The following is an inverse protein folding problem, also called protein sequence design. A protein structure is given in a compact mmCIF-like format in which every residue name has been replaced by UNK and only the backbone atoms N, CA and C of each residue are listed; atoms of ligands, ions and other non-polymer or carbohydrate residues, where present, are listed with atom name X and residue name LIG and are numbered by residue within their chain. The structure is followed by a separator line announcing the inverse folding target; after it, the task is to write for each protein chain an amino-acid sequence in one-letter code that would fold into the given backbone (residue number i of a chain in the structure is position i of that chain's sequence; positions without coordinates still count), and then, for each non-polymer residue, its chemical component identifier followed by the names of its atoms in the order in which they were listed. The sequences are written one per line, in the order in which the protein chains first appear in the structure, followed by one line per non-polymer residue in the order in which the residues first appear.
data_IF_276603702421
#
_entry.id   IF_276603702421
#
_cell.length_a   1.000
_cell.length_b   1.000
_cell.length_c   1.000
_cell.angle_alpha   90.00
_cell.angle_beta   90.00
_cell.angle_gamma   90.00
#
_symmetry.space_group_name_H-M   'P 1'
#
loop_
_entity.id
_entity.type
_entity.pdbx_description
1 polymer ?
#
# COMPACT_ATOMS: atom_id res chain seq x y z
N UNK A 1 -11.72 -7.12 16.38
CA UNK A 1 -10.41 -7.20 16.01
C UNK A 1 -9.91 -7.49 14.73
N UNK A 2 -8.61 -6.62 14.41
CA UNK A 2 -8.45 -6.04 13.10
C UNK A 2 -8.18 -8.20 12.75
N UNK A 3 -8.76 -8.13 11.49
CA UNK A 3 -8.33 -9.22 10.42
C UNK A 3 -9.29 -9.50 8.96
N UNK A 4 -8.62 -8.34 8.20
CA UNK A 4 -9.69 -8.41 6.95
C UNK A 4 -8.47 -8.29 6.00
N UNK A 5 -8.44 -9.15 5.02
CA UNK A 5 -7.71 -9.12 4.20
C UNK A 5 -6.84 -9.47 3.83
N UNK A 6 -5.99 -10.02 3.95
CA UNK A 6 -4.26 -10.76 4.29
C UNK A 6 -4.21 -11.88 3.30
N UNK A 7 -5.54 -12.59 2.27
CA UNK A 7 -5.25 -13.09 1.61
C UNK A 7 -4.94 -13.00 0.41
N UNK A 8 -5.13 -12.12 -0.52
CA UNK A 8 -4.92 -11.64 -1.79
C UNK A 8 -3.50 -10.42 -1.98
N UNK A 9 -3.01 -10.26 -1.30
CA UNK A 9 -2.53 -8.71 -1.26
C UNK A 9 -1.10 -8.71 -0.42
N UNK A 10 0.43 -8.86 -0.99
CA UNK A 10 1.07 -9.29 0.36
C UNK A 10 1.93 -7.59 -0.25
N UNK A 11 2.20 -7.22 1.62
CA UNK A 11 2.73 -6.26 1.41
C UNK A 11 4.40 -5.83 2.56
N UNK A 12 5.09 -5.45 1.28
CA UNK A 12 6.53 -5.55 1.68
C UNK A 12 6.84 -4.26 2.32
N UNK A 13 7.55 -4.17 3.14
CA UNK A 13 8.39 -2.82 3.55
C UNK A 13 9.50 -2.90 3.24
N UNK A 14 9.92 -2.02 2.50
CA UNK A 14 11.52 -1.93 1.59
C UNK A 14 11.97 -0.39 1.97
N UNK A 15 12.31 -0.09 3.36
CA UNK A 15 13.20 0.81 3.54
C UNK A 15 12.24 2.33 3.97
N UNK A 16 11.85 2.71 3.07
CA UNK A 16 11.04 4.13 3.21
C UNK A 16 9.90 3.20 1.90
N UNK A 17 9.90 2.55 1.17
CA UNK A 17 9.13 1.88 0.02
C UNK A 17 8.55 0.97 1.06
N UNK A 18 6.80 1.01 0.53
CA UNK A 18 6.09 0.26 0.65
C UNK A 18 5.50 -0.52 -0.62
N UNK A 19 5.77 -1.62 -0.76
CA UNK A 19 5.48 -2.33 -1.86
C UNK A 19 4.15 -3.41 -1.75
N UNK A 20 3.27 -3.77 -2.47
CA UNK A 20 1.96 -4.43 -2.33
C UNK A 20 2.03 -5.07 -3.84
N UNK A 21 2.08 -6.17 -3.67
CA UNK A 21 1.97 -7.20 -4.88
C UNK A 21 0.41 -7.99 -4.08
N UNK A 22 -0.20 -8.51 -5.82
CA UNK A 22 -1.66 -8.87 -5.54
C UNK A 22 -1.98 -8.38 -6.76
N UNK A 23 -3.50 -8.50 -6.87
CA UNK A 23 -4.41 -8.25 -7.99
C UNK A 23 -4.43 -6.75 -8.22
N UNK A 24 -3.98 -5.66 -9.22
CA UNK A 24 -4.72 -4.45 -9.31
C UNK A 24 -5.42 -3.36 -8.12
N UNK A 25 -6.91 -4.36 -8.47
CA UNK A 25 -8.06 -3.81 -7.48
C UNK A 25 -8.20 -4.13 -5.91
N UNK A 26 -7.21 -5.00 -5.61
CA UNK A 26 -7.19 -5.50 -4.63
C UNK A 26 -5.81 -4.16 -3.50
N UNK A 27 -4.71 -4.57 -4.60
CA UNK A 27 -3.52 -3.86 -4.16
C UNK A 27 -3.51 -2.53 -3.75
N UNK A 28 -4.42 -1.67 -5.08
CA UNK A 28 -4.86 -0.36 -4.99
C UNK A 28 -5.44 -0.07 -4.00
N UNK A 29 -6.74 -0.73 -3.24
CA UNK A 29 -7.55 -0.54 -2.40
C UNK A 29 -6.69 -0.50 -1.04
N UNK A 30 -5.28 -1.30 -0.85
CA UNK A 30 -5.13 -1.32 0.25
C UNK A 30 -4.10 -0.36 0.09
N UNK A 31 -2.85 -0.16 -0.89
CA UNK A 31 -2.27 0.99 -0.79
C UNK A 31 -3.48 2.84 -0.17
N UNK A 32 -4.49 2.30 -1.21
CA UNK A 32 -5.50 3.81 -0.36
C UNK A 32 -5.49 3.66 1.22
N UNK A 33 -5.55 2.34 1.77
CA UNK A 33 -6.30 2.44 3.41
C UNK A 33 -4.66 2.87 3.59
N UNK A 34 -3.64 2.64 3.54
CA UNK A 34 -2.64 2.84 3.89
C UNK A 34 -2.02 4.35 3.68
N UNK A 35 -1.99 5.20 2.52
CA UNK A 35 -2.03 6.19 2.59
C UNK A 35 -3.47 7.01 3.16
N UNK A 36 -4.44 6.64 3.52
CA UNK A 36 -5.41 7.15 4.28
C UNK A 36 -4.99 7.34 5.98
N UNK A 37 -4.55 6.27 6.50
CA UNK A 37 -3.78 6.17 7.30
C UNK A 37 -2.71 6.84 7.88
N UNK A 38 -1.76 7.13 7.37
CA UNK A 38 -0.55 8.10 7.12
C UNK A 38 -1.00 9.66 6.65
N UNK A 39 -2.13 9.40 5.99
CA UNK A 39 -2.76 10.92 6.13
C UNK A 39 -2.32 12.47 6.53
N UNK A 40 -2.17 12.04 8.36
CA UNK A 40 -1.96 12.66 8.97
C UNK A 40 -0.53 12.81 9.76
N UNK A 41 0.27 11.97 9.29
CA UNK A 41 1.29 11.51 9.84
C UNK A 41 2.20 12.30 9.84
N UNK A 42 3.77 11.75 10.36
CA UNK A 42 4.56 12.78 10.35
C UNK A 42 5.28 12.28 8.32
N UNK A 43 5.08 11.57 8.04
CA UNK A 43 5.26 10.90 7.11
C UNK A 43 4.28 10.38 6.07
N UNK A 44 3.56 11.06 5.27
CA UNK A 44 2.44 11.01 4.34
C UNK A 44 3.25 10.31 3.53
N UNK A 45 2.37 9.19 3.00
CA UNK A 45 2.76 8.41 1.93
C UNK A 45 1.68 8.66 0.55
N UNK A 46 2.53 8.56 -0.41
CA UNK A 46 1.92 8.25 -2.26
C UNK A 46 2.34 7.41 -3.06
N UNK A 47 1.00 7.01 -3.54
CA UNK A 47 1.33 5.83 -4.71
C UNK A 47 2.72 6.55 -5.67
N UNK A 48 4.04 5.77 -5.55
CA UNK A 48 4.63 6.49 -6.72
C UNK A 48 4.46 5.50 -7.96
N UNK A 49 3.83 4.25 -8.16
CA UNK A 49 3.86 3.36 -9.28
C UNK A 49 2.75 2.16 -8.86
N UNK A 50 2.04 2.14 -10.04
CA UNK A 50 0.62 1.40 -9.85
C UNK A 50 0.37 0.20 -10.83
N UNK A 51 1.06 -0.99 -11.24
CA UNK A 51 1.17 -2.04 -12.14
C UNK A 51 -0.17 -3.09 -12.12
N UNK A 52 -0.60 -3.91 -12.90
CA UNK A 52 -1.40 -4.35 -12.96
C UNK A 52 -1.56 -5.44 -11.48
N UNK A 53 -0.52 -5.87 -11.44
CA UNK A 53 -0.25 -6.88 -10.03
C UNK A 53 0.55 -6.34 -8.95
N UNK A 54 1.01 -5.08 -8.75
CA UNK A 54 2.15 -4.20 -7.82
C UNK A 54 1.42 -2.71 -7.70
N UNK A 55 1.84 -2.31 -6.84
CA UNK A 55 1.50 -0.70 -6.38
C UNK A 55 2.52 -0.69 -5.15
N UNK A 56 3.56 0.47 -5.98
CA UNK A 56 4.52 1.15 -4.58
C UNK A 56 4.21 2.32 -3.93
N UNK A 57 4.27 2.50 -2.71
CA UNK A 57 4.08 3.32 -2.47
C UNK A 57 5.74 3.92 -1.65
N UNK A 58 5.57 5.60 -1.70
CA UNK A 58 6.47 6.42 -1.69
C UNK A 58 6.20 7.53 -0.68
N UNK A 59 6.96 7.95 0.72
CA UNK A 59 7.09 9.05 1.28
C UNK A 59 7.22 10.42 0.27
N UNK A 60 6.05 11.45 0.46
CA UNK A 60 5.83 12.38 -0.09
C UNK A 60 7.09 13.25 -0.28
#
# INVERSE_FOLDING_TARGET
MAGTSEQNCRVEYRGREIVISGPAREAHAQAQRIIRRFACSAVPYRMAHAESDQVILKPA
#
